data_IF_677499321841
#
_entry.id   IF_677499321841
#
_cell.length_a   1.000
_cell.length_b   1.000
_cell.length_c   1.000
_cell.angle_alpha   90.00
_cell.angle_beta   90.00
_cell.angle_gamma   90.00
#
_symmetry.space_group_name_H-M   'P 1'
#
loop_
_entity.id
_entity.type
_entity.pdbx_description
1 polymer ?
#
# COMPACT_ATOMS: atom_id res chain seq x y z
N UNK A 1 -19.54 1.63 -15.54
CA UNK A 1 -19.30 2.11 -13.91
C UNK A 1 -17.54 2.29 -14.31
N UNK A 2 -17.04 3.31 -13.27
CA UNK A 2 -15.88 3.26 -12.98
C UNK A 2 -15.22 2.51 -11.99
N UNK A 3 -15.06 1.10 -12.16
CA UNK A 3 -14.76 0.63 -11.02
C UNK A 3 -12.98 0.58 -10.33
N UNK A 4 -13.22 0.43 -8.88
CA UNK A 4 -11.60 1.13 -8.47
C UNK A 4 -10.68 0.29 -9.27
N UNK A 5 -10.79 -1.09 -9.78
CA UNK A 5 -9.80 -1.30 -10.60
C UNK A 5 -9.11 -0.34 -11.52
N UNK A 6 -10.30 -0.04 -12.16
CA UNK A 6 -10.24 0.80 -13.34
C UNK A 6 -9.67 2.49 -13.41
N UNK A 7 -9.75 2.61 -12.40
CA UNK A 7 -9.18 4.24 -11.89
C UNK A 7 -7.83 3.80 -11.54
N UNK A 8 -7.21 2.50 -10.63
CA UNK A 8 -5.70 2.03 -10.49
C UNK A 8 -5.22 2.03 -12.07
N UNK A 9 -5.62 1.46 -13.01
CA UNK A 9 -4.65 1.31 -14.33
C UNK A 9 -4.75 2.03 -14.93
N UNK A 10 -6.10 3.05 -15.45
CA UNK A 10 -6.33 4.17 -15.48
C UNK A 10 -4.97 5.34 -15.34
N UNK A 11 -4.55 6.03 -13.68
CA UNK A 11 -3.81 6.63 -12.80
C UNK A 11 -2.06 5.92 -13.34
N UNK A 12 -2.41 4.38 -13.59
CA UNK A 12 -0.75 3.99 -13.97
C UNK A 12 -0.37 4.75 -15.66
N UNK A 13 -1.48 4.53 -16.31
CA UNK A 13 -1.49 4.98 -17.71
C UNK A 13 -1.18 6.81 -17.55
N UNK A 14 -1.95 7.36 -16.84
CA UNK A 14 -1.97 8.35 -16.62
C UNK A 14 -0.37 8.91 -16.17
N UNK A 15 0.63 8.80 -15.87
CA UNK A 15 1.65 8.66 -14.64
C UNK A 15 2.99 7.99 -15.32
N UNK A 16 3.75 8.43 -14.96
CA UNK A 16 5.31 8.26 -15.22
C UNK A 16 6.57 8.64 -14.10
N UNK A 17 6.61 7.91 -12.92
CA UNK A 17 5.89 6.84 -12.68
C UNK A 17 4.42 7.56 -11.58
N UNK A 18 3.23 6.17 -11.53
CA UNK A 18 2.80 6.80 -10.53
C UNK A 18 3.35 6.65 -9.25
N UNK A 19 3.27 7.74 -8.42
CA UNK A 19 3.10 7.49 -6.99
C UNK A 19 1.74 8.13 -5.86
N UNK A 20 2.46 6.73 -5.14
CA UNK A 20 1.47 5.73 -4.59
C UNK A 20 1.70 5.80 -3.22
N UNK A 21 0.97 6.57 -2.40
CA UNK A 21 1.50 6.99 -0.87
C UNK A 21 0.43 6.21 0.04
N UNK A 22 0.96 5.23 1.46
CA UNK A 22 0.55 4.81 2.38
C UNK A 22 -0.29 5.67 3.47
N UNK A 23 -1.48 5.24 3.61
CA UNK A 23 -2.34 5.81 4.61
C UNK A 23 -3.03 5.04 4.95
N UNK A 24 -2.57 4.96 6.54
CA UNK A 24 -3.32 4.07 7.72
C UNK A 24 -4.34 4.30 8.32
N UNK A 25 -5.41 5.61 8.12
CA UNK A 25 -6.78 5.31 8.17
C UNK A 25 -7.15 6.34 7.50
N UNK A 26 -8.63 6.26 7.40
CA UNK A 26 -9.19 7.30 6.67
C UNK A 26 -8.94 8.87 6.60
N UNK A 27 -8.61 9.39 8.06
CA UNK A 27 -8.19 10.95 7.64
C UNK A 27 -6.84 10.95 7.39
N UNK A 28 -5.86 9.96 6.76
CA UNK A 28 -4.60 9.77 6.16
C UNK A 28 -4.76 9.85 4.74
N UNK A 29 -6.48 9.33 4.46
CA UNK A 29 -6.50 8.84 3.40
C UNK A 29 -7.10 10.64 2.70
N UNK A 30 -7.84 11.24 3.53
CA UNK A 30 -8.00 12.82 3.08
C UNK A 30 -6.87 13.70 2.74
N UNK A 31 -5.90 13.27 3.84
CA UNK A 31 -4.79 14.21 3.56
C UNK A 31 -3.87 14.43 2.16
N UNK A 32 -3.93 12.91 1.90
CA UNK A 32 -3.10 12.66 0.71
C UNK A 32 -3.50 13.01 -0.77
N UNK A 33 -5.28 13.01 -0.73
CA UNK A 33 -6.33 13.35 -1.82
C UNK A 33 -5.97 15.15 -1.91
N UNK A 34 -6.81 15.64 -0.91
CA UNK A 34 -5.79 17.20 -0.27
C UNK A 34 -4.88 16.95 -1.49
N UNK A 35 -3.44 16.59 -0.87
CA UNK A 35 -2.19 17.32 -1.80
C UNK A 35 -2.02 16.92 -3.11
N UNK A 36 -3.19 16.47 -3.33
CA UNK A 36 -3.22 15.94 -4.82
C UNK A 36 -2.79 14.70 -5.62
N UNK A 37 -2.64 13.63 -4.47
CA UNK A 37 -2.12 12.08 -4.85
C UNK A 37 -3.34 11.59 -5.68
N UNK A 38 -2.87 10.49 -6.52
CA UNK A 38 -4.12 9.85 -7.66
C UNK A 38 -4.04 8.35 -7.00
N UNK A 39 -3.62 7.61 -5.90
CA UNK A 39 -3.40 6.68 -5.50
C UNK A 39 -2.87 6.32 -4.25
N UNK A 40 -3.64 5.59 -3.19
CA UNK A 40 -2.99 5.26 -1.93
C UNK A 40 -2.44 3.65 -2.00
N UNK A 41 -2.02 3.56 -0.74
CA UNK A 41 -1.68 2.17 -0.14
C UNK A 41 -2.34 1.92 1.06
N UNK A 42 -2.25 0.77 1.53
CA UNK A 42 -2.36 0.35 2.68
C UNK A 42 -1.32 -0.83 2.97
N UNK A 43 -0.62 -0.21 4.02
CA UNK A 43 0.32 -1.85 4.38
C UNK A 43 0.06 -2.53 5.48
N UNK A 44 0.41 -3.80 5.12
CA UNK A 44 0.37 -5.13 6.12
C UNK A 44 0.77 -4.50 7.61
N UNK A 45 2.00 -3.99 7.14
CA UNK A 45 2.95 -3.67 8.63
C UNK A 45 2.40 -2.12 9.18
N UNK A 46 1.43 -1.51 8.22
CA UNK A 46 0.63 -0.24 8.63
C UNK A 46 -0.54 -0.62 10.29
N UNK A 47 -1.27 -1.34 9.11
CA UNK A 47 -2.15 -2.35 9.76
C UNK A 47 -1.77 -2.85 11.13
N UNK A 48 -0.79 -3.35 11.48
CA UNK A 48 -0.05 -3.94 12.57
C UNK A 48 0.61 -3.30 13.31
N UNK A 49 0.85 -2.10 12.93
CA UNK A 49 1.67 -1.36 13.65
C UNK A 49 0.91 0.26 14.64
N UNK A 50 -0.14 0.30 13.41
CA UNK A 50 -0.49 1.51 13.72
C UNK A 50 -2.26 1.42 14.33
N UNK A 51 -2.92 0.16 13.93
CA UNK A 51 -4.51 -0.38 14.55
C UNK A 51 -4.30 -1.26 15.37
N UNK A 52 -3.03 -1.68 16.11
CA UNK A 52 -2.48 -2.65 17.02
C UNK A 52 -1.61 -2.73 17.40
N UNK A 53 -0.39 -1.62 17.45
CA UNK A 53 0.72 -1.69 18.31
C UNK A 53 1.67 -3.11 17.89
N UNK A 54 1.45 -4.37 16.90
CA UNK A 54 2.20 -5.05 16.55
C UNK A 54 3.13 -4.90 15.66
N UNK A 55 4.18 -5.96 15.73
CA UNK A 55 5.22 -6.19 15.02
C UNK A 55 4.67 -6.54 13.49
N UNK A 56 5.52 -6.51 12.58
CA UNK A 56 4.96 -6.53 10.92
C UNK A 56 5.66 -8.63 11.10
N UNK A 57 4.66 -9.41 11.51
CA UNK A 57 5.33 -10.52 11.70
C UNK A 57 4.34 -11.25 11.25
N UNK A 58 2.96 -11.28 9.94
CA UNK A 58 2.20 -11.96 10.20
C UNK A 58 0.83 -12.29 11.13
N UNK A 59 0.97 -11.00 11.68
CA UNK A 59 -0.27 -11.28 12.91
C UNK A 59 -1.40 -11.35 12.95
N UNK A 60 -1.52 -10.17 11.91
CA UNK A 60 -2.62 -9.62 11.86
C UNK A 60 -3.55 -10.33 10.20
N UNK A 61 -4.82 -10.74 10.87
CA UNK A 61 -5.55 -11.33 9.78
C UNK A 61 -6.33 -10.53 9.00
N UNK A 62 -7.44 -11.69 7.67
CA UNK A 62 -7.87 -10.40 6.38
C UNK A 62 -9.16 -9.78 6.85
N UNK A 63 -9.51 -9.65 8.30
CA UNK A 63 -10.91 -9.16 9.01
C UNK A 63 -10.22 -7.97 9.37
N UNK A 64 -8.98 -8.31 10.06
CA UNK A 64 -8.11 -7.12 10.49
C UNK A 64 -7.58 -5.98 9.24
N UNK A 65 -7.24 -6.37 8.38
CA UNK A 65 -6.46 -5.02 7.13
C UNK A 65 -8.36 -5.10 6.17
N UNK A 66 -9.19 -5.85 6.26
CA UNK A 66 -10.59 -5.58 5.57
C UNK A 66 -11.16 -4.14 6.09
N UNK A 67 -10.78 -4.03 7.58
CA UNK A 67 -11.74 -3.05 8.23
C UNK A 67 -10.69 -2.36 7.97
N UNK A 68 -9.62 -1.78 8.07
CA UNK A 68 -8.64 -0.50 7.44
C UNK A 68 -8.86 -0.21 6.01
N UNK A 69 -9.04 -1.01 5.28
CA UNK A 69 -9.23 -1.27 3.86
C UNK A 69 -10.88 -0.39 3.80
N UNK A 70 -11.82 -0.61 4.48
CA UNK A 70 -13.26 -0.11 4.47
C UNK A 70 -13.45 1.15 5.04
N UNK A 71 -12.69 1.40 5.31
CA UNK A 71 -12.25 2.84 6.32
C UNK A 71 -11.96 3.65 5.59
N UNK A 72 -10.91 3.56 4.83
CA UNK A 72 -9.86 4.20 3.37
C UNK A 72 -10.50 4.34 2.85
N UNK A 73 -11.48 3.23 2.45
CA UNK A 73 -12.00 3.38 1.04
C UNK A 73 -13.87 4.18 0.80
N UNK A 74 -14.08 4.36 1.73
CA UNK A 74 -15.60 4.58 2.32
C UNK A 74 -14.84 6.35 2.71
N UNK A 75 -13.65 7.06 2.62
CA UNK A 75 -13.34 8.02 3.24
C UNK A 75 -12.87 9.19 1.70
N UNK A 76 -12.75 7.99 0.92
CA UNK A 76 -11.97 8.92 -0.87
C UNK A 76 -12.50 7.91 -2.18
N UNK A 77 -12.26 8.83 -3.26
CA UNK A 77 -12.22 8.05 -4.42
C UNK A 77 -11.14 7.85 -4.64
N UNK A 78 -10.16 7.69 -4.23
CA UNK A 78 -8.99 7.19 -4.84
C UNK A 78 -8.63 5.77 -4.83
N UNK A 79 -7.90 5.09 -5.87
CA UNK A 79 -7.92 3.54 -5.84
C UNK A 79 -7.10 3.41 -4.92
N UNK A 80 -7.17 2.22 -4.37
CA UNK A 80 -6.33 1.63 -2.73
C UNK A 80 -5.57 0.75 -3.40
N UNK A 81 -4.26 0.58 -3.43
CA UNK A 81 -3.35 -1.07 -3.13
C UNK A 81 -3.05 -1.09 -1.94
N UNK A 82 -3.00 -2.36 -1.92
CA UNK A 82 -3.45 -3.22 -0.83
C UNK A 82 -2.26 -4.21 -0.19
N UNK A 83 -1.74 -4.44 0.82
CA UNK A 83 -1.05 -5.97 0.84
C UNK A 83 -1.66 -6.62 1.53
N UNK A 84 -1.30 -8.01 0.81
CA UNK A 84 -2.07 -8.94 1.31
C UNK A 84 -1.12 -9.96 1.84
N UNK A 85 0.32 -9.93 2.17
CA UNK A 85 1.09 -10.35 2.50
C UNK A 85 1.23 -11.52 1.92
N UNK A 86 0.98 -12.81 2.61
CA UNK A 86 1.04 -14.07 1.42
C UNK A 86 -0.22 -14.93 0.75
N UNK A 87 -1.44 -13.81 1.65
CA UNK A 87 -2.60 -14.33 1.13
C UNK A 87 -3.93 -14.51 2.04
N UNK A 88 -3.74 -14.76 3.42
CA UNK A 88 -4.09 -14.92 4.46
C UNK A 88 -4.73 -16.39 4.40
N UNK A 89 -3.67 -17.17 4.22
CA UNK A 89 -4.44 -18.94 4.07
C UNK A 89 -3.91 -19.56 2.44
N UNK A 90 -4.30 -20.87 2.70
CA UNK A 90 -4.06 -21.05 1.41
C UNK A 90 -5.09 -21.05 -0.32
N UNK A 91 -5.62 -22.18 -0.88
CA UNK A 91 -5.82 -21.22 -2.02
C UNK A 91 -7.06 -20.93 -2.17
N UNK A 92 -7.95 -21.92 -1.63
CA UNK A 92 -9.65 -20.92 -0.87
C UNK A 92 -9.94 -19.75 -0.29
N UNK A 93 -8.38 -19.65 0.41
CA UNK A 93 -8.40 -18.54 1.48
C UNK A 93 -8.05 -17.03 0.63
N UNK A 94 -7.17 -17.39 -0.18
CA UNK A 94 -7.03 -16.39 -1.07
C UNK A 94 -7.61 -15.67 -2.04
N UNK A 95 -8.51 -17.09 -2.88
CA UNK A 95 -9.50 -16.68 -4.04
C UNK A 95 -10.63 -15.70 -2.54
N UNK A 96 -11.13 -16.21 -1.57
CA UNK A 96 -11.78 -15.39 -0.56
C UNK A 96 -11.57 -14.28 -0.20
N UNK A 97 -9.82 -13.88 0.31
CA UNK A 97 -9.31 -12.74 0.40
C UNK A 97 -9.22 -11.56 -0.65
N UNK A 98 -9.64 -12.16 -2.06
CA UNK A 98 -9.57 -10.72 -3.06
C UNK A 98 -11.18 -10.70 -3.35
N UNK A 99 -11.58 -11.64 -3.06
CA UNK A 99 -13.45 -11.44 -3.27
C UNK A 99 -13.92 -10.07 -2.00
N UNK A 100 -13.49 -10.40 -1.24
CA UNK A 100 -13.58 -9.85 0.17
C UNK A 100 -12.67 -8.10 -0.06
N UNK A 101 -11.35 -7.78 -0.52
CA UNK A 101 -10.99 -6.64 -0.97
C UNK A 101 -11.73 -6.48 -2.29
N UNK A 102 -12.41 -6.69 -3.22
CA UNK A 102 -13.25 -6.39 -3.85
C UNK A 102 -14.66 -5.48 -3.33
N UNK A 103 -15.05 -6.62 -2.61
CA UNK A 103 -16.09 -5.78 -1.77
C UNK A 103 -15.89 -4.53 -0.75
N UNK A 104 -15.03 -4.51 -0.78
CA UNK A 104 -14.37 -3.44 0.08
C UNK A 104 -13.90 -2.54 -0.68
N UNK A 105 -14.38 -2.11 -2.27
CA UNK A 105 -13.82 -1.08 -2.84
C UNK A 105 -12.19 -1.03 -3.13
N UNK A 106 -11.23 -1.80 -2.35
CA UNK A 106 -9.73 -1.97 -3.28
C UNK A 106 -9.93 -2.21 -4.31
N UNK A 107 -8.96 -1.25 -5.07
CA UNK A 107 -8.78 -1.51 -6.10
C UNK A 107 -7.55 -2.48 -7.00
N UNK A 108 -6.37 -2.49 -6.02
CA UNK A 108 -5.31 -3.53 -6.45
C UNK A 108 -4.85 -4.20 -5.00
N UNK A 109 -3.94 -5.07 -5.26
CA UNK A 109 -3.24 -5.87 -4.34
C UNK A 109 -2.03 -6.74 -4.46
N UNK A 110 -1.22 -6.61 -4.06
CA UNK A 110 -0.06 -7.36 -3.96
C UNK A 110 -0.03 -8.58 -2.77
N UNK A 111 0.61 -9.41 -3.13
CA UNK A 111 1.00 -10.88 -2.63
C UNK A 111 1.89 -11.61 -2.49
N UNK A 112 2.90 -11.71 -2.08
CA UNK A 112 4.51 -12.37 -1.71
C UNK A 112 4.78 -13.42 -2.19
N UNK A 113 5.66 -14.20 -1.85
CA UNK A 113 6.65 -15.19 -2.28
C UNK A 113 7.22 -15.98 -0.72
N UNK A 114 6.93 -15.32 0.05
CA UNK A 114 7.60 -15.67 1.48
C UNK A 114 6.49 -16.60 1.93
N UNK A 115 7.25 -17.44 2.99
CA UNK A 115 6.41 -18.51 3.55
C UNK A 115 5.57 -18.07 4.39
N UNK A 116 4.37 -18.52 5.60
CA UNK A 116 3.55 -17.90 5.82
C UNK A 116 3.69 -17.04 7.22
N UNK A 117 4.43 -17.62 7.38
CA UNK A 117 5.85 -16.82 9.10
C UNK A 117 6.71 -15.66 8.32
N UNK A 118 5.92 -14.78 7.13
CA UNK A 118 7.16 -13.83 6.73
C UNK A 118 7.41 -12.79 7.72
N UNK A 119 8.56 -12.26 7.16
CA UNK A 119 9.50 -11.04 7.52
C UNK A 119 9.53 -9.84 6.43
N UNK A 120 9.22 -8.83 7.32
CA UNK A 120 9.54 -7.79 6.80
C UNK A 120 10.58 -7.60 5.33
N UNK A 121 10.86 -6.99 4.60
CA UNK A 121 11.16 -7.08 2.84
C UNK A 121 12.49 -6.40 3.07
N UNK A 122 12.91 -6.00 4.01
CA UNK A 122 14.25 -4.93 4.09
C UNK A 122 15.08 -5.74 5.39
N UNK A 123 14.28 -7.03 5.84
CA UNK A 123 14.98 -7.92 7.06
C UNK A 123 15.78 -8.98 6.20
N UNK A 124 16.89 -9.66 7.05
CA UNK A 124 17.35 -10.31 6.99
C UNK A 124 16.55 -11.73 7.22
N UNK A 125 17.41 -13.06 6.42
CA UNK A 125 16.67 -14.27 6.76
C UNK A 125 15.07 -14.81 6.23
N UNK A 126 14.76 -14.20 4.98
CA UNK A 126 13.45 -14.19 4.30
C UNK A 126 13.93 -15.81 3.92
N UNK A 127 12.57 -16.57 4.31
CA UNK A 127 12.54 -17.44 3.28
C UNK A 127 11.17 -17.77 2.39
N UNK A 128 11.60 -18.55 1.60
CA UNK A 128 10.82 -18.29 0.10
C UNK A 128 9.90 -19.52 -0.03
N UNK A 129 8.95 -19.31 -0.44
CA UNK A 129 7.86 -20.95 -1.27
C UNK A 129 8.92 -20.85 -2.32
N UNK A 130 8.57 -21.99 -3.14
CA UNK A 130 9.21 -22.04 -4.37
C UNK A 130 8.37 -21.28 -5.67
N UNK A 131 9.00 -21.40 -6.73
CA UNK A 131 7.75 -20.69 -7.87
C UNK A 131 6.53 -20.93 -8.12
N UNK A 132 6.74 -22.28 -7.74
CA UNK A 132 5.34 -23.10 -7.94
C UNK A 132 3.79 -23.12 -7.46
N UNK A 133 4.84 -22.79 -5.95
CA UNK A 133 3.69 -22.26 -5.17
C UNK A 133 2.96 -20.51 -4.95
N UNK A 134 4.11 -20.32 -5.76
CA UNK A 134 3.56 -18.92 -5.46
C UNK A 134 3.10 -18.48 -6.94
N UNK A 135 2.84 -19.40 -8.19
CA UNK A 135 1.75 -18.97 -8.62
C UNK A 135 1.13 -19.93 -8.51
N UNK A 136 0.73 -20.84 -7.92
CA UNK A 136 -0.54 -21.64 -7.58
C UNK A 136 -1.20 -20.80 -6.60
N UNK A 137 -0.63 -19.47 -5.85
CA UNK A 137 -1.35 -18.53 -5.13
C UNK A 137 -2.08 -17.36 -5.90
N UNK A 138 -1.27 -17.03 -6.52
CA UNK A 138 -1.76 -15.69 -8.03
C UNK A 138 -2.80 -16.42 -8.75
N UNK A 139 -2.58 -17.98 -9.43
CA UNK A 139 -3.88 -18.26 -9.32
C UNK A 139 -5.03 -18.61 -8.85
N UNK A 140 -4.75 -18.86 -7.26
CA UNK A 140 -6.15 -18.57 -6.32
C UNK A 140 -6.36 -17.48 -7.01
N UNK A 141 -5.60 -16.45 -6.62
CA UNK A 141 -6.29 -14.48 -6.44
C UNK A 141 -6.76 -14.33 -7.72
N UNK A 142 -6.17 -14.93 -8.69
CA UNK A 142 -7.39 -15.09 -10.32
C UNK A 142 -8.54 -15.29 -10.26
N UNK A 143 -8.50 -17.03 -9.79
CA UNK A 143 -9.86 -17.08 -9.58
C UNK A 143 -11.08 -16.54 -8.67
N UNK A 144 -10.43 -15.62 -7.86
CA UNK A 144 -11.00 -15.39 -6.77
C UNK A 144 -11.75 -13.62 -7.34
N UNK A 145 -10.90 -13.22 -8.21
CA UNK A 145 -11.43 -12.01 -9.27
C UNK A 145 -12.52 -12.00 -9.46
N UNK A 146 -13.27 -10.96 -8.68
CA UNK A 146 -14.96 -10.52 -9.66
C UNK A 146 -15.02 -9.41 -10.70
N UNK A 147 -14.23 -8.84 -10.26
CA UNK A 147 -14.22 -7.89 -11.42
C UNK A 147 -12.78 -7.79 -11.89
N UNK A 148 -12.81 -7.82 -13.55
CA UNK A 148 -11.69 -7.77 -14.51
C UNK A 148 -10.59 -6.76 -14.15
N UNK A 149 -11.51 -5.78 -13.98
CA UNK A 149 -10.02 -5.03 -13.52
C UNK A 149 -9.75 -4.52 -12.63
N UNK A 150 -9.63 -5.00 -11.60
CA UNK A 150 -9.18 -5.52 -10.28
C UNK A 150 -8.07 -5.94 -10.19
N UNK A 151 -6.54 -5.36 -10.01
CA UNK A 151 -5.19 -5.28 -10.45
C UNK A 151 -4.18 -6.33 -9.17
N UNK A 152 -4.01 -7.68 -9.69
CA UNK A 152 -2.87 -8.24 -8.86
C UNK A 152 -1.77 -8.29 -9.11
N UNK A 153 -1.04 -7.68 -7.92
CA UNK A 153 0.39 -7.46 -8.62
C UNK A 153 1.41 -8.85 -7.40
N UNK A 154 2.06 -9.62 -8.49
CA UNK A 154 3.20 -10.47 -7.69
C UNK A 154 4.61 -9.83 -6.78
N UNK A 155 4.67 -10.04 -5.59
CA UNK A 155 5.41 -9.29 -4.73
C UNK A 155 6.39 -10.93 -4.93
N UNK A 156 7.94 -10.74 -5.46
CA UNK A 156 8.63 -11.44 -4.94
C UNK A 156 9.87 -10.69 -4.02
N UNK A 157 10.42 -11.58 -2.82
CA UNK A 157 11.22 -11.16 -1.80
C UNK A 157 12.81 -11.88 -2.69
N UNK A 158 13.09 -12.18 -3.65
CA UNK A 158 14.07 -13.56 -4.20
C UNK A 158 15.49 -12.51 -4.82
N UNK A 159 14.99 -11.31 -4.49
CA UNK A 159 16.43 -10.59 -5.17
C UNK A 159 17.48 -10.56 -4.48
N UNK A 160 17.67 -10.86 -2.86
CA UNK A 160 18.40 -10.81 -2.63
C UNK A 160 19.27 -12.13 -2.46
N UNK A 161 18.26 -12.93 -2.49
CA UNK A 161 18.99 -14.42 -2.45
C UNK A 161 19.33 -15.28 -3.52
N UNK A 162 18.59 -14.61 -4.62
CA UNK A 162 18.77 -15.18 -6.09
C UNK A 162 19.05 -14.68 -7.31
N UNK A 163 19.71 -13.07 -6.90
CA UNK A 163 20.03 -12.44 -7.92
C UNK A 163 18.93 -11.57 -8.93
N UNK A 164 19.33 -10.76 -9.72
CA UNK A 164 18.46 -10.71 -11.11
C UNK A 164 18.03 -11.69 -11.81
N UNK A 165 18.80 -12.60 -12.25
CA UNK A 165 18.24 -13.75 -13.14
C UNK A 165 17.31 -14.51 -12.41
N UNK A 166 17.53 -14.94 -11.10
CA UNK A 166 16.76 -16.07 -10.32
C UNK A 166 14.96 -14.98 -10.61
N UNK A 167 15.09 -13.66 -9.80
CA UNK A 167 13.72 -12.85 -9.73
C UNK A 167 13.30 -12.90 -11.00
N UNK A 168 14.15 -12.77 -12.48
CA UNK A 168 13.14 -12.50 -13.27
C UNK A 168 12.32 -13.97 -14.12
N UNK A 169 12.97 -14.68 -13.59
CA UNK A 169 12.80 -16.49 -13.73
C UNK A 169 11.15 -16.55 -13.06
N UNK A 170 11.33 -16.23 -11.86
CA UNK A 170 9.62 -16.21 -11.32
C UNK A 170 9.22 -15.60 -11.61
N UNK A 171 9.42 -14.01 -11.78
CA UNK A 171 8.47 -13.62 -12.19
C UNK A 171 7.48 -13.18 -13.61
N UNK A 172 8.77 -14.25 -14.49
CA UNK A 172 7.69 -14.67 -15.99
C UNK A 172 6.40 -16.08 -15.53
N UNK A 173 7.07 -17.04 -14.38
CA UNK A 173 6.16 -17.64 -13.81
C UNK A 173 5.15 -16.95 -13.35
N UNK A 174 5.57 -16.24 -12.89
CA UNK A 174 4.05 -15.24 -11.61
C UNK A 174 3.32 -14.32 -13.16
N UNK A 175 3.96 -13.87 -13.94
CA UNK A 175 3.02 -13.26 -14.59
C UNK A 175 2.24 -13.95 -15.86
N UNK A 176 2.83 -15.48 -16.14
CA UNK A 176 2.02 -16.48 -16.55
C UNK A 176 0.88 -17.21 -15.91
N UNK A 177 1.33 -16.92 -14.89
CA UNK A 177 0.06 -17.05 -13.70
C UNK A 177 -1.31 -16.28 -13.61
N UNK A 178 -0.84 -15.36 -14.04
CA UNK A 178 -2.06 -13.91 -14.49
C UNK A 178 -1.47 -12.61 -13.53
N UNK A 179 -0.38 -12.54 -13.02
CA UNK A 179 -0.12 -11.32 -12.45
C UNK A 179 -0.60 -10.02 -13.17
N UNK A 180 -0.99 -9.15 -12.82
CA UNK A 180 -0.98 -8.24 -13.73
C UNK A 180 0.03 -7.20 -13.56
N UNK A 181 1.23 -7.06 -12.61
CA UNK A 181 2.47 -6.48 -12.72
C UNK A 181 3.03 -7.03 -10.93
N UNK A 182 4.14 -6.38 -10.72
CA UNK A 182 5.86 -6.87 -10.67
C UNK A 182 5.93 -5.51 -9.32
N UNK A 183 6.12 -6.59 -8.23
CA UNK A 183 6.51 -6.02 -7.12
C UNK A 183 8.19 -6.29 -6.55
N UNK A 184 9.62 -5.94 -7.15
CA UNK A 184 10.69 -6.49 -7.08
C UNK A 184 11.26 -5.95 -5.15
N UNK A 185 11.45 -6.55 -4.33
CA UNK A 185 11.45 -6.47 -3.00
C UNK A 185 13.04 -6.23 -3.03
N UNK A 186 13.53 -4.69 -2.01
CA UNK A 186 14.76 -4.69 -1.39
C UNK A 186 16.06 -4.18 -3.22
N UNK A 187 15.41 -3.66 -3.99
CA UNK A 187 15.96 -3.59 -5.68
C UNK A 187 17.50 -2.59 -5.14
N UNK A 188 18.62 -2.21 -5.57
CA UNK A 188 19.35 -1.44 -4.78
C UNK A 188 19.96 -0.54 -5.76
N UNK A 189 19.72 -0.75 -7.62
CA UNK A 189 19.71 0.03 -8.47
C UNK A 189 19.03 0.34 -9.98
N UNK A 190 19.24 1.29 -9.76
CA UNK A 190 18.28 1.87 -11.57
C UNK A 190 18.54 1.13 -12.09
N UNK A 191 19.74 0.05 -12.51
CA UNK A 191 20.16 -1.18 -13.53
C UNK A 191 19.42 -1.76 -13.20
N UNK A 192 18.98 -2.33 -12.02
CA UNK A 192 18.51 -3.79 -11.70
C UNK A 192 16.82 -3.33 -12.05
N UNK A 193 16.08 -2.17 -12.27
CA UNK A 193 15.24 -1.87 -12.52
C UNK A 193 15.12 -1.89 -13.99
N UNK A 194 15.67 -1.40 -15.17
CA UNK A 194 16.11 -1.61 -15.96
C UNK A 194 16.26 -2.81 -16.70
N UNK A 195 16.87 -3.66 -15.75
CA UNK A 195 17.16 -4.62 -16.77
C UNK A 195 15.92 -5.95 -16.18
N UNK A 196 15.22 -5.47 -15.23
CA UNK A 196 13.90 -5.76 -15.28
C UNK A 196 13.18 -5.65 -16.15
N UNK A 197 12.28 -3.91 -15.89
CA UNK A 197 11.83 -4.19 -17.13
C UNK A 197 12.22 -4.20 -18.82
N UNK A 198 13.42 -4.14 -18.93
CA UNK A 198 13.88 -4.82 -20.81
C UNK A 198 13.17 -6.63 -20.46
N UNK A 199 13.30 -7.30 -19.26
CA UNK A 199 12.70 -9.42 -19.78
C UNK A 199 11.59 -8.80 -19.67
N UNK A 200 10.97 -8.05 -18.83
CA UNK A 200 9.51 -8.07 -18.49
C UNK A 200 8.57 -7.02 -18.53
N UNK A 201 7.08 -6.98 -19.93
CA UNK A 201 6.49 -6.05 -20.15
C UNK A 201 5.26 -5.89 -19.61
N UNK A 202 5.19 -5.83 -17.97
CA UNK A 202 3.71 -5.46 -17.03
C UNK A 202 4.10 -4.38 -16.26
N UNK A 203 3.46 -3.83 -15.48
CA UNK A 203 3.88 -2.45 -15.16
C UNK A 203 4.65 -3.26 -13.63
N UNK A 204 6.23 -2.23 -13.24
CA UNK A 204 6.91 -2.41 -12.09
C UNK A 204 6.85 -1.54 -11.23
N UNK A 205 6.46 -2.04 -9.99
CA UNK A 205 6.03 -1.22 -8.44
C UNK A 205 7.91 -0.85 -7.81
N UNK A 206 8.17 0.34 -7.66
CA UNK A 206 9.40 0.41 -7.10
C UNK A 206 9.20 0.86 -5.40
N UNK A 207 9.62 0.25 -4.39
CA UNK A 207 9.26 0.87 -2.83
C UNK A 207 10.54 1.44 -2.17
N UNK A 208 10.03 2.61 -1.91
CA UNK A 208 11.03 3.77 -1.64
C UNK A 208 10.62 4.11 -0.04
N UNK A 209 10.58 3.39 1.04
CA UNK A 209 10.91 3.38 1.94
C UNK A 209 12.03 3.70 2.79
N UNK A 210 11.88 4.64 3.26
CA UNK A 210 12.94 5.18 4.57
C UNK A 210 13.55 3.99 5.27
N UNK A 211 14.99 3.97 5.66
CA UNK A 211 16.09 3.26 6.24
C UNK A 211 15.93 1.85 5.35
N UNK A 212 15.50 1.63 4.71
CA UNK A 212 15.44 0.47 3.93
C UNK A 212 16.85 -0.14 3.16
N UNK A 213 16.45 -1.14 2.07
CA UNK A 213 17.97 -1.45 1.27
C UNK A 213 17.79 -0.03 0.03
N UNK A 214 16.41 0.25 -0.51
CA UNK A 214 16.76 0.43 -1.52
C UNK A 214 16.88 2.52 -1.33
N UNK A 215 17.97 2.57 -2.05
CA UNK A 215 18.01 4.25 -1.96
C UNK A 215 16.70 5.03 -2.41
N UNK A 216 16.76 6.22 -1.85
CA UNK A 216 15.44 7.34 -1.76
C UNK A 216 15.71 7.92 -3.61
N UNK A 217 15.50 7.03 -4.14
CA UNK A 217 15.38 7.20 -5.77
C UNK A 217 14.36 8.76 -6.06
N UNK A 218 14.53 9.36 -6.99
CA UNK A 218 13.57 10.74 -7.08
C UNK A 218 12.70 9.55 -8.19
N UNK A 219 11.75 9.98 -8.39
CA UNK A 219 10.75 10.07 -9.30
C UNK A 219 10.94 9.99 -11.03
N UNK A 220 11.71 11.18 -11.54
CA UNK A 220 12.27 11.54 -12.61
C UNK A 220 13.43 10.21 -13.03
N UNK A 221 14.45 9.80 -11.76
CA UNK A 221 15.23 8.96 -11.99
C UNK A 221 14.67 7.58 -12.35
N UNK A 222 13.57 6.67 -11.29
CA UNK A 222 12.59 5.78 -11.58
C UNK A 222 12.05 5.72 -13.07
N UNK A 223 11.65 7.03 -13.24
CA UNK A 223 10.95 6.95 -14.80
C UNK A 223 11.95 6.76 -15.76
N UNK A 224 13.25 7.22 -15.82
CA UNK A 224 14.63 7.06 -17.03
C UNK A 224 14.69 5.76 -16.66
N UNK A 225 14.56 4.67 -15.30
CA UNK A 225 14.71 3.35 -15.66
C UNK A 225 13.01 2.63 -15.71
N UNK A 226 12.33 3.20 -16.34
CA UNK A 226 11.22 2.44 -17.01
C UNK A 226 10.16 1.96 -16.11
N UNK A 227 10.16 2.39 -14.50
CA UNK A 227 9.12 1.78 -13.27
C UNK A 227 8.10 2.94 -13.28
N UNK A 228 6.95 1.66 -13.32
CA UNK A 228 5.39 2.39 -13.55
C UNK A 228 4.69 3.07 -12.42
N UNK A 229 5.52 2.67 -11.29
CA UNK A 229 4.72 2.25 -10.36
C UNK A 229 6.25 3.17 -8.98
N UNK A 230 6.08 4.34 -8.16
CA UNK A 230 6.62 4.83 -6.91
C UNK A 230 5.89 4.28 -5.90
N UNK A 231 6.11 3.83 -4.98
CA UNK A 231 5.35 3.64 -3.53
C UNK A 231 6.39 4.14 -2.02
N UNK A 232 5.60 5.00 -1.52
CA UNK A 232 5.55 5.25 -0.37
C UNK A 232 5.21 4.62 0.96
N UNK A 233 5.49 3.68 1.24
CA UNK A 233 4.39 3.05 1.94
C UNK A 233 3.95 3.19 3.74
N UNK A 234 4.87 4.10 4.12
CA UNK A 234 5.09 4.31 5.97
C UNK A 234 5.23 5.75 6.15
N UNK A 235 5.80 6.82 4.78
CA UNK A 235 6.45 8.16 5.17
C UNK A 235 6.15 8.92 6.13
N UNK A 236 4.25 9.23 5.53
CA UNK A 236 3.62 9.94 6.82
C UNK A 236 3.36 9.28 7.97
N UNK A 237 2.92 8.06 8.35
CA UNK A 237 2.83 7.20 9.11
C UNK A 237 4.29 7.16 10.05
N UNK A 238 5.51 7.16 9.90
CA UNK A 238 6.88 7.48 10.57
C UNK A 238 7.08 9.18 11.18
N UNK A 239 6.37 10.21 10.06
CA UNK A 239 6.43 11.58 10.48
C UNK A 239 5.58 12.22 11.72
N UNK A 240 4.33 11.13 11.69
CA UNK A 240 3.52 11.35 12.56
C UNK A 240 3.99 10.84 13.37
N UNK A 241 4.24 9.50 13.96
CA UNK A 241 4.74 9.01 15.01
C UNK A 241 6.18 10.09 15.38
N UNK A 242 6.87 10.54 15.01
CA UNK A 242 7.65 11.08 15.17
C UNK A 242 7.20 12.60 16.10
N UNK A 243 6.02 13.21 15.65
CA UNK A 243 5.82 14.63 16.03
C UNK A 243 4.63 13.74 17.41
N UNK A 244 4.37 12.78 17.37
CA UNK A 244 3.62 12.09 19.03
C UNK A 244 4.29 12.21 19.41
N UNK A 245 5.43 11.43 19.48
CA UNK A 245 6.20 11.30 20.44
C UNK A 245 6.92 12.19 21.19
N UNK A 246 7.20 13.47 20.33
CA UNK A 246 7.99 14.59 20.43
C UNK A 246 6.12 15.33 21.65
N UNK A 247 5.65 14.93 21.32
CA UNK A 247 4.41 15.85 22.27
C UNK A 247 3.62 15.36 23.36
N UNK A 248 3.95 13.89 23.23
CA UNK A 248 4.19 13.08 24.82
C UNK A 248 5.23 13.52 25.87
N UNK A 249 6.31 13.61 25.27
CA UNK A 249 7.65 13.76 26.08
C UNK A 249 7.15 15.46 26.51
N UNK A 250 6.60 16.38 25.95
CA UNK A 250 6.75 17.93 26.19
C UNK A 250 5.27 17.66 27.28
N UNK A 251 4.59 16.94 27.15
CA UNK A 251 3.58 16.76 28.09
C UNK A 251 4.42 16.25 29.32
N UNK A 252 4.77 14.89 29.24
CA UNK A 252 5.22 14.37 30.17
C UNK A 252 6.38 14.85 31.74
N UNK A 253 7.01 15.86 30.39
CA UNK A 253 8.13 16.77 31.19
C UNK A 253 7.64 18.17 31.60
N UNK A 254 6.80 18.46 30.87
CA UNK A 254 6.38 20.44 31.05
C UNK A 254 5.10 20.34 32.00
N UNK A 255 3.99 19.11 31.59
CA UNK A 255 2.50 19.27 32.28
C UNK A 255 1.76 20.10 31.51
N UNK A 256 2.48 20.22 30.28
CA UNK A 256 1.79 21.48 29.42
C UNK A 256 2.11 20.93 27.92
N UNK A 257 1.17 21.02 26.96
CA UNK A 257 1.60 20.91 25.28
C UNK A 257 2.44 22.05 24.64
N UNK A 258 2.10 23.22 25.64
CA UNK A 258 2.65 24.71 24.64
C UNK A 258 4.30 24.78 24.03
N UNK A 259 4.62 24.16 24.11
CA UNK A 259 5.91 23.94 23.31
C UNK A 259 5.86 23.69 21.40
N UNK A 260 4.58 22.44 22.09
CA UNK A 260 4.66 21.64 20.63
C UNK A 260 3.31 21.72 19.84
N UNK A 261 2.78 22.97 20.00
CA UNK A 261 1.77 23.79 19.39
C UNK A 261 1.98 23.73 18.04
N UNK A 262 3.43 24.35 17.21
CA UNK A 262 3.29 24.25 15.92
C UNK A 262 3.90 23.38 15.25
N UNK A 263 3.34 21.55 15.82
CA UNK A 263 4.04 20.65 15.03
C UNK A 263 2.57 20.11 14.90
N UNK A 264 1.10 21.01 15.26
CA UNK A 264 0.16 20.23 15.18
C UNK A 264 -0.73 21.23 14.42
N UNK A 265 -1.65 20.32 13.80
CA UNK A 265 -3.08 20.99 12.98
C UNK A 265 -3.74 21.80 14.21
N UNK A 266 -4.31 23.10 12.81
CA UNK A 266 -5.32 23.74 13.65
C UNK A 266 -6.78 23.21 13.38
N UNK A 267 -7.74 23.59 14.26
CA UNK A 267 -9.20 23.05 14.19
C UNK A 267 -9.61 23.63 13.00
N UNK A 268 -9.65 24.83 12.27
CA UNK A 268 -10.01 25.20 10.95
C UNK A 268 -9.41 24.00 9.78
N UNK A 269 -8.07 23.57 9.79
CA UNK A 269 -7.14 22.79 9.15
C UNK A 269 -7.81 21.94 9.36
N UNK A 270 -7.95 21.23 10.03
CA UNK A 270 -9.24 19.54 10.46
C UNK A 270 -9.87 19.91 9.90
N UNK A 271 -11.11 21.36 9.98
CA UNK A 271 -12.47 21.08 9.16
C UNK A 271 -12.25 20.86 8.33
N UNK A 272 -11.41 21.77 7.48
CA UNK A 272 -11.41 21.79 6.16
C UNK A 272 -10.96 20.14 5.68
N UNK A 273 -10.21 19.89 5.88
CA UNK A 273 -10.16 17.89 5.48
C UNK A 273 -11.35 17.47 5.80
N UNK A 274 -12.10 17.79 6.99
CA UNK A 274 -13.32 16.84 7.27
C UNK A 274 -14.46 17.71 6.26
N UNK A 275 -14.43 18.60 6.09
CA UNK A 275 -15.63 19.03 5.58
C UNK A 275 -16.73 19.39 6.53
N UNK A 276 -16.17 20.08 7.51
CA UNK A 276 -16.58 19.76 8.67
C UNK A 276 -18.26 21.32 8.67
N UNK A 277 -18.03 22.36 8.35
CA UNK A 277 -18.85 23.41 8.20
C UNK A 277 -20.08 22.86 7.39
N UNK A 278 -19.98 21.73 6.04
CA UNK A 278 -20.82 21.21 5.41
C UNK A 278 -22.22 20.78 6.27
N UNK A 279 -21.30 19.70 7.16
CA UNK A 279 -22.35 18.79 7.96
C UNK A 279 -23.06 19.82 8.92
N UNK A 280 -22.40 21.19 9.14
CA UNK A 280 -23.84 22.14 9.87
C UNK A 280 -24.03 22.31 9.20
N UNK A 281 -24.17 23.07 8.52
CA UNK A 281 -25.02 23.74 7.46
C UNK A 281 -26.11 22.64 7.30
N UNK A 282 -25.81 21.18 6.85
CA UNK A 282 -26.81 20.44 6.45
C UNK A 282 -27.73 19.97 7.75
N UNK A 283 -27.07 19.81 8.84
CA UNK A 283 -28.49 20.14 10.44
C UNK A 283 -29.05 20.93 10.36
N UNK A 284 -28.44 22.16 10.43
CA UNK A 284 -29.41 23.29 10.51
C UNK A 284 -30.83 23.49 9.62
N UNK A 285 -30.73 23.08 8.17
CA UNK A 285 -31.69 22.65 7.11
C UNK A 285 -32.45 21.58 7.80
N UNK A 286 -31.88 20.46 7.91
CA UNK A 286 -32.81 19.21 8.50
C UNK A 286 -33.69 19.98 9.57
N UNK A 287 -33.04 20.69 10.48
CA UNK A 287 -33.77 20.50 12.26
C UNK A 287 -34.34 22.23 12.02
N UNK A 288 -34.87 23.24 10.91
CA UNK A 288 -35.16 24.23 10.69
C UNK A 288 -36.43 23.49 11.25
N UNK A 289 -37.12 24.49 12.34
CA UNK A 289 -38.43 24.69 12.85
C UNK A 289 -38.67 25.52 11.97
N UNK A 290 -40.18 25.48 11.30
CA UNK A 290 -40.62 26.48 10.78
C UNK A 290 -41.59 27.53 11.58
#
# INVERSE_FOLDING_TARGET
MNTPGKKFRQAIADSNPLMVVGAVNAYCAKMAESAGHKALYLSGAGVANASFGLPDLAITTLNDVAEDARRITQATDLPLLLDIDTGFGGAFSIARTIKEMIAADVAAVHIEDQVTQKRCGHRPNKNLVDKIEMSDRIKAAVDGRTDESFFIMARTDSFANEGMSGAIDRCEEYIEAGADGLFLEAVTSLEDYRSLKDALKVPVLANITEFGKTPLFTSEELASAGVDIMLFPLSAFRAMNKAAESVYQDIAENGTQKKSIELMQTRDELYEYLNYHSFEQKLDELFKRK
#
